data_IF_625932522119
#
_entry.id   IF_625932522119
#
_cell.length_a   1.000
_cell.length_b   1.000
_cell.length_c   1.000
_cell.angle_alpha   90.00
_cell.angle_beta   90.00
_cell.angle_gamma   90.00
#
_symmetry.space_group_name_H-M   'P 1'
#
loop_
_entity.id
_entity.type
_entity.pdbx_description
1 polymer ?
#
# COMPACT_ATOMS: atom_id res chain seq x y z
N UNK A 1 -15.32 -7.84 1.43
CA UNK A 1 -13.79 -7.82 0.83
C UNK A 1 -13.97 -7.17 -0.39
N UNK A 2 -14.72 -7.05 -1.81
CA UNK A 2 -15.14 -6.83 -3.17
C UNK A 2 -15.65 -5.18 -2.66
N UNK A 3 -16.85 -4.89 -1.92
CA UNK A 3 -17.54 -3.71 -2.29
C UNK A 3 -16.29 -2.48 -1.20
N UNK A 4 -15.63 -3.14 0.00
CA UNK A 4 -14.38 -2.37 0.25
C UNK A 4 -13.60 -2.07 -0.98
N UNK A 5 -12.95 -2.87 -1.80
CA UNK A 5 -11.74 -2.86 -3.06
C UNK A 5 -12.67 -1.60 -3.75
N UNK A 6 -14.04 -1.92 -4.30
CA UNK A 6 -14.56 -1.21 -5.30
C UNK A 6 -14.85 0.46 -4.76
N UNK A 7 -14.95 0.52 -3.36
CA UNK A 7 -14.85 1.79 -2.51
C UNK A 7 -13.42 2.89 -2.28
N UNK A 8 -12.64 1.75 -2.54
CA UNK A 8 -11.21 2.15 -2.32
C UNK A 8 -10.87 2.96 -3.92
N UNK A 9 -11.06 1.81 -4.85
CA UNK A 9 -10.61 1.95 -5.99
C UNK A 9 -11.44 3.26 -6.90
N UNK A 10 -12.39 3.64 -6.14
CA UNK A 10 -13.47 4.97 -6.90
C UNK A 10 -12.99 5.77 -5.97
N UNK A 11 -12.64 5.82 -4.61
CA UNK A 11 -12.04 6.89 -4.17
C UNK A 11 -11.10 7.43 -4.65
N UNK A 12 -9.58 6.47 -4.69
CA UNK A 12 -8.39 6.68 -5.79
C UNK A 12 -8.73 7.44 -6.73
N UNK A 13 -9.68 6.54 -7.42
CA UNK A 13 -9.58 7.65 -8.55
C UNK A 13 -10.06 8.99 -8.47
N UNK A 14 -11.21 9.38 -7.43
CA UNK A 14 -11.41 10.95 -7.33
C UNK A 14 -10.51 11.25 -7.09
N UNK A 15 -9.30 10.70 -6.25
CA UNK A 15 -8.42 11.65 -5.76
C UNK A 15 -7.12 12.03 -7.01
N UNK A 16 -6.98 10.83 -7.59
CA UNK A 16 -6.08 11.12 -8.11
C UNK A 16 -6.23 11.54 -9.95
N UNK A 17 -7.43 11.35 -10.55
CA UNK A 17 -7.62 11.43 -11.68
C UNK A 17 -7.50 10.26 -12.91
N UNK A 18 -6.78 9.02 -11.78
CA UNK A 18 -6.27 7.76 -12.95
C UNK A 18 -7.51 7.31 -13.23
N UNK A 19 -7.50 5.89 -14.29
CA UNK A 19 -8.53 4.97 -14.72
C UNK A 19 -8.83 4.29 -13.64
N UNK A 20 -10.14 4.01 -13.68
CA UNK A 20 -10.22 2.50 -12.70
C UNK A 20 -9.41 1.05 -13.30
N UNK A 21 -8.74 0.02 -12.61
CA UNK A 21 -8.29 -0.81 -12.93
C UNK A 21 -9.76 -1.83 -12.23
N UNK A 22 -9.71 -3.33 -12.78
CA UNK A 22 -9.96 -4.16 -12.13
C UNK A 22 -9.78 -4.27 -10.56
N UNK A 23 -10.80 -5.33 -9.95
CA UNK A 23 -10.22 -5.52 -8.96
C UNK A 23 -9.06 -6.63 -8.81
N UNK A 24 -7.44 -6.31 -7.60
CA UNK A 24 -6.70 -7.53 -7.62
C UNK A 24 -7.61 -8.53 -7.25
N UNK A 25 -6.59 -9.33 -7.11
CA UNK A 25 -6.83 -11.31 -6.24
C UNK A 25 -6.45 -10.46 -4.63
N UNK A 26 -6.95 -10.96 -3.55
CA UNK A 26 -6.57 -10.84 -2.40
C UNK A 26 -6.32 -12.38 -2.06
N UNK A 27 -5.18 -12.12 -1.36
CA UNK A 27 -4.23 -13.36 -0.90
C UNK A 27 -4.12 -13.60 0.78
N UNK A 28 -4.48 -14.45 2.04
CA UNK A 28 -4.14 -14.09 3.33
C UNK A 28 -2.65 -15.45 3.00
N UNK A 29 -2.03 -14.54 3.75
CA UNK A 29 -0.85 -15.04 4.17
C UNK A 29 -0.26 -14.63 5.54
N UNK A 30 1.02 -15.39 5.90
CA UNK A 30 1.80 -15.26 7.36
C UNK A 30 2.79 -14.18 6.77
N UNK A 31 3.35 -13.85 7.66
CA UNK A 31 4.74 -12.35 7.63
C UNK A 31 5.64 -13.26 6.89
N UNK A 32 5.79 -13.99 6.87
CA UNK A 32 7.09 -15.31 6.44
C UNK A 32 6.70 -15.39 5.15
N UNK A 33 5.34 -15.55 4.83
CA UNK A 33 4.91 -15.77 3.20
C UNK A 33 5.09 -14.50 2.34
N UNK A 34 5.09 -14.04 2.89
CA UNK A 34 4.86 -12.05 2.63
C UNK A 34 6.49 -12.03 2.11
N UNK A 35 7.53 -11.81 3.23
CA UNK A 35 8.49 -11.55 3.13
C UNK A 35 9.16 -12.37 2.44
N UNK A 36 8.97 -13.76 1.86
CA UNK A 36 9.71 -14.48 0.69
C UNK A 36 9.22 -13.55 -0.62
N UNK A 37 7.81 -13.11 -0.51
CA UNK A 37 7.52 -12.81 -1.99
C UNK A 37 7.82 -11.20 -1.97
N UNK A 38 8.11 -10.62 -1.23
CA UNK A 38 8.77 -9.09 -1.15
C UNK A 38 10.12 -9.21 -1.36
N UNK A 39 10.90 -10.22 -1.48
CA UNK A 39 12.30 -10.76 -1.49
C UNK A 39 13.25 -10.18 -0.37
N UNK A 40 12.67 -9.91 0.76
CA UNK A 40 13.71 -9.70 2.15
C UNK A 40 14.40 -11.04 2.59
N UNK A 41 15.20 -10.68 3.45
CA UNK A 41 16.22 -11.82 4.17
C UNK A 41 14.92 -11.69 5.63
N UNK A 42 14.95 -13.09 5.74
CA UNK A 42 13.88 -13.47 6.81
C UNK A 42 14.32 -12.65 8.32
N UNK A 43 15.92 -12.66 8.12
CA UNK A 43 16.71 -11.67 9.45
C UNK A 43 16.16 -10.51 9.74
N UNK A 44 15.22 -9.72 9.54
CA UNK A 44 14.59 -8.37 9.67
C UNK A 44 13.33 -8.42 9.55
N UNK A 45 12.49 -8.63 10.42
CA UNK A 45 10.86 -8.77 10.26
C UNK A 45 10.17 -7.75 10.22
N UNK A 46 10.94 -6.85 9.06
CA UNK A 46 9.41 -5.73 8.37
C UNK A 46 8.36 -6.08 8.39
N UNK A 47 7.47 -6.00 9.85
CA UNK A 47 5.59 -6.14 10.25
C UNK A 47 5.49 -5.57 9.08
N UNK A 48 4.91 -6.51 7.72
CA UNK A 48 4.58 -5.65 6.13
C UNK A 48 3.14 -6.17 6.68
N UNK A 49 2.47 -4.93 6.78
CA UNK A 49 1.12 -4.93 6.93
C UNK A 49 -0.21 -5.26 5.66
N UNK A 50 0.71 -5.21 4.65
CA UNK A 50 0.12 -5.74 3.29
C UNK A 50 0.86 -5.48 2.32
N UNK A 51 1.14 -6.33 1.27
CA UNK A 51 2.19 -6.38 -0.01
C UNK A 51 1.56 -6.27 -1.64
N UNK A 52 1.90 -5.34 -2.23
CA UNK A 52 1.55 -5.28 -3.81
C UNK A 52 2.78 -6.31 -4.06
N UNK A 53 2.16 -7.31 -4.80
CA UNK A 53 3.18 -8.04 -6.07
C UNK A 53 2.91 -7.63 -6.95
N UNK A 54 3.67 -6.85 -7.99
CA UNK A 54 3.77 -6.38 -9.02
C UNK A 54 3.93 -7.87 -10.09
N UNK A 55 4.80 -8.45 -10.11
CA UNK A 55 4.43 -9.86 -11.34
C UNK A 55 3.14 -10.05 -11.61
N UNK A 56 2.26 -10.87 -10.35
CA UNK A 56 1.09 -11.01 -10.24
C UNK A 56 0.13 -10.35 -9.95
N UNK A 57 0.16 -9.04 -9.97
CA UNK A 57 -0.89 -8.05 -10.05
C UNK A 57 -2.34 -7.98 -8.73
N UNK A 58 -1.46 -8.73 -7.44
CA UNK A 58 -2.20 -9.35 -6.64
C UNK A 58 -1.47 -8.58 -4.93
N UNK A 59 -2.90 -8.31 -4.30
CA UNK A 59 -2.77 -7.97 -3.21
C UNK A 59 -2.42 -9.39 -1.72
N UNK A 60 -1.58 -9.29 -1.08
CA UNK A 60 -1.10 -10.16 0.17
C UNK A 60 -1.47 -9.24 1.48
N UNK A 61 -2.11 -9.78 2.23
CA UNK A 61 -2.52 -9.22 3.46
C UNK A 61 -2.38 -10.08 4.55
N UNK A 62 -1.91 -9.85 5.71
CA UNK A 62 -1.88 -11.29 6.97
C UNK A 62 -3.08 -11.93 7.18
N UNK A 63 -2.84 -13.30 7.26
CA UNK A 63 -3.88 -13.79 8.00
C UNK A 63 -4.99 -13.28 8.74
N UNK A 64 -4.21 -12.35 9.64
CA UNK A 64 -5.27 -12.12 10.97
C UNK A 64 -5.68 -10.53 10.36
N UNK A 65 -5.77 -10.27 9.10
CA UNK A 65 -6.45 -9.20 8.82
C UNK A 65 -7.77 -9.19 9.22
N UNK A 66 -8.18 -7.91 9.46
CA UNK A 66 -9.47 -7.33 10.05
C UNK A 66 -9.71 -6.08 9.78
N UNK A 67 -11.25 -6.01 9.15
CA UNK A 67 -11.92 -5.32 8.43
C UNK A 67 -12.35 -3.88 9.33
N UNK A 68 -12.19 -4.03 10.35
CA UNK A 68 -12.66 -2.98 11.70
C UNK A 68 -11.20 -2.25 11.84
N UNK A 69 -9.76 -2.98 11.55
CA UNK A 69 -8.57 -2.56 12.26
C UNK A 69 -8.45 -1.43 10.84
N UNK A 70 -8.34 0.36 11.52
CA UNK A 70 -8.41 1.54 10.75
C UNK A 70 -6.47 1.38 9.74
N UNK A 71 -5.52 0.42 10.84
CA UNK A 71 -4.30 0.56 10.24
C UNK A 71 -4.35 -0.35 9.69
N UNK A 72 -4.64 -1.63 9.22
CA UNK A 72 -4.57 -2.85 8.41
C UNK A 72 -5.67 -2.22 6.92
N UNK A 73 -6.96 -1.32 7.25
CA UNK A 73 -7.96 -0.91 6.15
C UNK A 73 -6.97 0.03 5.30
N UNK A 74 -5.89 0.78 6.52
CA UNK A 74 -5.32 2.03 5.47
C UNK A 74 -4.10 1.20 4.51
N UNK A 75 -3.40 0.21 5.02
CA UNK A 75 -2.79 -0.94 4.37
C UNK A 75 -2.89 -1.47 3.73
N UNK A 76 -4.03 -1.73 3.52
CA UNK A 76 -5.01 -2.05 2.04
C UNK A 76 -5.16 -1.15 1.00
N UNK A 77 -5.51 0.12 1.05
CA UNK A 77 -5.66 1.17 0.50
C UNK A 77 -4.14 1.78 0.00
N UNK A 78 -3.08 1.68 0.54
CA UNK A 78 -1.80 1.82 -0.09
C UNK A 78 -1.06 0.91 -0.99
N UNK A 79 -1.45 -0.17 -0.32
CA UNK A 79 -1.28 -1.13 -2.03
C UNK A 79 -2.77 -0.93 -3.04
N UNK A 80 -3.17 -1.05 -2.91
CA UNK A 80 -4.34 -0.49 -4.19
C UNK A 80 -4.12 0.79 -5.11
N UNK A 81 -3.58 1.53 -3.98
CA UNK A 81 -2.84 3.10 -4.96
C UNK A 81 -1.90 2.08 -5.79
N UNK A 82 -1.04 1.45 -5.30
CA UNK A 82 0.04 0.72 -6.15
C UNK A 82 -0.41 -0.10 -7.42
N UNK A 83 -1.86 -0.68 -7.39
CA UNK A 83 -1.96 -1.49 -8.46
C UNK A 83 -3.12 -0.50 -9.64
N UNK A 84 -3.36 0.49 -8.82
CA UNK A 84 -4.10 1.80 -9.81
C UNK A 84 -2.62 2.25 -10.19
N UNK A 85 -1.82 2.67 -9.79
CA UNK A 85 -0.32 3.13 -10.29
C UNK A 85 -0.22 2.19 -11.50
N UNK A 86 -0.15 0.90 -11.35
CA UNK A 86 0.30 -0.11 -12.43
C UNK A 86 -1.02 -0.31 -13.18
N UNK A 87 -1.51 -0.60 -13.68
CA UNK A 87 -2.82 -0.16 -14.47
C UNK A 87 -2.84 1.10 -15.57
N UNK A 88 -2.22 2.16 -14.72
CA UNK A 88 -2.58 3.26 -15.66
C UNK A 88 -1.06 3.46 -16.06
N UNK A 89 -0.22 2.55 -15.47
CA UNK A 89 1.51 2.42 -16.55
C UNK A 89 2.01 4.09 -16.06
N UNK A 90 1.43 4.18 -14.62
CA UNK A 90 2.21 5.53 -14.05
C UNK A 90 3.96 5.34 -14.38
N UNK A 91 4.74 6.20 -14.74
CA UNK A 91 6.21 6.05 -15.21
C UNK A 91 6.85 6.83 -14.52
N UNK A 92 7.23 6.44 -12.80
CA UNK A 92 8.36 6.78 -12.12
C UNK A 92 9.65 6.59 -11.95
N UNK A 93 10.65 7.51 -12.10
CA UNK A 93 12.28 7.50 -11.88
C UNK A 93 12.87 6.19 -11.09
N UNK A 94 12.09 5.54 -9.71
CA UNK A 94 12.15 4.63 -9.92
C UNK A 94 11.58 3.80 -8.65
N UNK A 95 11.90 2.29 -8.48
CA UNK A 95 10.60 1.77 -7.42
C UNK A 95 10.07 2.75 -6.50
N UNK A 96 11.44 3.30 -5.89
CA UNK A 96 10.91 3.89 -4.44
C UNK A 96 10.47 5.18 -5.06
N UNK A 97 10.35 5.62 -5.87
CA UNK A 97 9.15 6.81 -6.25
C UNK A 97 7.93 6.76 -5.86
N UNK A 98 7.62 5.45 -6.34
CA UNK A 98 5.79 5.09 -6.27
C UNK A 98 5.42 4.79 -4.95
N UNK A 99 6.44 5.13 -3.55
CA UNK A 99 5.94 4.96 -2.34
C UNK A 99 5.57 6.54 -2.13
N UNK A 100 5.89 7.49 -2.44
CA UNK A 100 5.47 9.01 -1.85
C UNK A 100 3.84 9.16 -2.00
N UNK A 101 3.11 9.10 -3.54
CA UNK A 101 2.16 9.20 -3.42
C UNK A 101 0.93 8.01 -2.97
N UNK A 102 1.43 7.10 -2.67
CA UNK A 102 0.76 5.87 -1.88
C UNK A 102 0.75 6.20 -0.06
N UNK A 103 1.89 6.61 0.18
CA UNK A 103 1.54 7.47 1.29
C UNK A 103 0.92 8.39 1.76
N UNK A 104 1.07 9.25 0.89
CA UNK A 104 0.29 10.81 0.65
C UNK A 104 -1.67 10.22 1.32
N UNK A 105 -1.47 9.38 0.06
CA UNK A 105 -3.14 8.96 0.32
C UNK A 105 -3.42 7.99 1.38
N UNK A 106 -2.47 7.04 1.36
CA UNK A 106 -2.98 6.57 3.01
C UNK A 106 -3.07 7.29 4.48
N UNK A 107 -2.21 8.48 4.33
CA UNK A 107 -2.40 9.60 5.72
C UNK A 107 -4.03 10.12 4.85
N UNK A 108 -4.11 10.80 4.31
CA UNK A 108 -5.23 11.66 3.94
C UNK A 108 -6.34 10.91 3.97
N UNK A 109 -6.61 9.59 3.54
CA UNK A 109 -7.40 9.00 4.15
C UNK A 109 -7.99 8.43 5.24
N UNK A 110 -6.77 8.45 5.86
CA UNK A 110 -6.57 8.37 7.94
C UNK A 110 -7.48 9.03 8.46
N UNK A 111 -6.96 10.44 7.76
CA UNK A 111 -7.46 11.80 8.68
C UNK A 111 -9.09 11.89 7.96
N UNK A 112 -9.61 11.76 7.08
CA UNK A 112 -10.59 11.65 6.57
C UNK A 112 -11.51 10.71 7.09
N UNK A 113 -11.26 9.14 7.73
CA UNK A 113 -11.91 8.53 8.84
C UNK A 113 -11.49 9.33 10.26
N UNK A 114 -11.48 10.20 10.39
CA UNK A 114 -10.88 10.51 12.08
C UNK A 114 -10.00 10.29 12.91
N UNK A 115 -9.25 9.82 12.31
CA UNK A 115 -7.53 9.71 12.73
C UNK A 115 -6.80 10.98 12.93
N UNK A 116 -6.54 11.48 14.39
CA UNK A 116 -5.85 12.29 14.55
C UNK A 116 -4.20 12.28 14.42
N UNK A 117 -3.71 11.13 14.45
CA UNK A 117 -2.23 11.34 13.83
C UNK A 117 -2.04 10.02 12.91
N UNK A 118 -2.09 10.39 11.81
CA UNK A 118 -2.28 8.85 10.85
C UNK A 118 -0.63 8.50 10.94
N UNK A 119 0.79 8.90 11.53
CA UNK A 119 1.72 8.65 11.47
C UNK A 119 1.81 7.85 12.64
N UNK A 120 1.51 8.38 13.85
CA UNK A 120 1.32 7.61 15.08
C UNK A 120 1.27 6.24 14.52
N UNK A 121 -0.63 6.46 14.36
CA UNK A 121 -1.48 4.38 13.95
C UNK A 121 -0.82 3.98 13.29
N UNK A 122 0.53 3.89 12.32
CA UNK A 122 0.48 3.35 11.62
C UNK A 122 2.07 3.12 11.55
N UNK A 123 2.60 3.57 12.79
CA UNK A 123 4.40 3.62 13.54
C UNK A 123 5.08 4.02 12.24
N UNK A 124 5.36 4.95 11.67
CA UNK A 124 5.98 6.07 10.53
C UNK A 124 6.00 7.20 11.11
N UNK A 125 6.54 7.74 10.00
CA UNK A 125 7.07 9.34 10.20
C UNK A 125 7.12 9.90 8.72
N UNK A 126 7.61 11.04 8.61
CA UNK A 126 7.65 11.65 7.17
C UNK A 126 9.20 11.52 7.14
N UNK A 127 10.20 11.72 7.83
CA UNK A 127 11.39 11.22 7.15
C UNK A 127 11.39 9.49 7.04
N UNK A 128 11.03 8.64 7.73
CA UNK A 128 10.93 7.32 6.82
C UNK A 128 9.83 7.65 5.71
N UNK A 129 8.77 8.15 5.01
CA UNK A 129 8.34 7.80 4.25
C UNK A 129 9.22 8.74 3.06
N UNK A 130 10.04 9.84 3.48
CA UNK A 130 10.89 10.33 2.44
C UNK A 130 12.16 9.62 1.98
N UNK A 131 12.99 8.80 3.41
CA UNK A 131 13.63 7.67 3.40
C UNK A 131 13.26 6.39 2.00
N UNK A 132 12.13 5.54 2.05
CA UNK A 132 11.54 4.39 1.49
C UNK A 132 11.12 5.52 -0.14
N UNK A 133 10.76 6.65 -0.23
CA UNK A 133 10.33 7.15 -0.92
C UNK A 133 11.51 7.88 -2.22
N UNK A 134 12.74 7.86 -1.94
CA UNK A 134 13.78 8.82 -2.69
C UNK A 134 14.63 7.62 -3.68
N UNK A 135 14.74 8.11 -4.95
CA UNK A 135 15.16 7.34 -5.60
C UNK A 135 16.66 7.12 -5.05
N UNK A 136 17.69 6.50 -4.87
CA UNK A 136 19.03 6.16 -4.39
C UNK A 136 19.44 6.17 -5.99
N UNK A 137 20.40 7.25 -5.93
CA UNK A 137 21.19 7.31 -7.02
C UNK A 137 22.18 6.21 -7.34
N UNK A 138 21.98 4.93 -8.57
CA UNK A 138 23.61 4.25 -8.63
C UNK A 138 22.49 2.72 -8.68
N UNK A 139 21.14 2.38 -8.61
CA UNK A 139 20.80 1.21 -9.09
C UNK A 139 20.69 1.15 -10.46
#
# INVERSE_FOLDING_TARGET
>A
MNNLIAAYIAWIVVQTGLAAPDHPSIHFATPTEMAVRYGASVNGVLELQALYNIEEGAIYLPREWQPDNLRQKSALLHELVHHVQRFNKIDLPCAAAYERPAYDLQIKWLREQGVDDPYDLIKTNELSIYMVSVCQDGS
#
